data_IF_541947498001
#
_entry.id   IF_541947498001
#
_cell.length_a   1.000
_cell.length_b   1.000
_cell.length_c   1.000
_cell.angle_alpha   90.00
_cell.angle_beta   90.00
_cell.angle_gamma   90.00
#
_symmetry.space_group_name_H-M   'P 1'
#
loop_
_entity.id
_entity.type
_entity.pdbx_description
1 polymer ?
#
# COMPACT_ATOMS: atom_id res chain seq x y z
N UNK A 1 -0.02 19.34 -11.69
CA UNK A 1 1.71 19.84 -10.99
C UNK A 1 2.41 19.27 -11.04
N UNK A 2 2.33 18.25 -9.68
CA UNK A 2 3.41 17.34 -9.32
C UNK A 2 3.44 16.03 -10.03
N UNK A 3 2.58 15.57 -10.71
CA UNK A 3 2.53 14.34 -11.30
C UNK A 3 3.72 14.18 -13.34
N UNK A 4 3.20 15.46 -13.81
CA UNK A 4 4.64 14.73 -14.82
C UNK A 4 6.11 14.97 -14.71
N UNK A 5 6.13 15.75 -13.95
CA UNK A 5 8.27 15.73 -13.58
C UNK A 5 8.82 14.77 -12.76
N UNK A 6 7.56 13.69 -12.13
CA UNK A 6 8.34 12.53 -12.09
C UNK A 6 8.43 11.56 -13.67
N UNK A 7 8.06 12.27 -14.38
CA UNK A 7 7.82 11.18 -15.49
C UNK A 7 8.88 11.22 -17.08
N UNK A 8 9.14 12.80 -17.11
CA UNK A 8 10.20 13.44 -17.63
C UNK A 8 11.86 13.60 -17.49
N UNK A 9 11.94 13.17 -16.19
CA UNK A 9 13.45 13.40 -15.83
C UNK A 9 14.04 12.05 -15.74
N UNK A 10 14.81 11.51 -17.45
CA UNK A 10 16.00 10.94 -17.07
C UNK A 10 15.05 8.99 -17.26
N UNK A 11 15.47 8.20 -18.80
CA UNK A 11 14.73 7.46 -19.41
C UNK A 11 16.00 6.26 -18.91
N UNK A 12 17.05 6.57 -18.26
CA UNK A 12 17.92 5.84 -17.54
C UNK A 12 18.58 5.94 -16.62
N UNK A 13 17.90 5.20 -15.66
CA UNK A 13 18.55 5.22 -14.09
C UNK A 13 18.70 3.90 -14.33
N UNK A 14 19.81 3.28 -15.03
CA UNK A 14 20.37 2.29 -15.40
C UNK A 14 20.69 1.57 -14.06
N UNK A 15 20.27 0.39 -13.46
CA UNK A 15 20.74 -0.27 -12.38
C UNK A 15 21.82 -0.33 -11.33
N UNK A 16 22.83 0.38 -12.72
CA UNK A 16 24.28 0.27 -12.37
C UNK A 16 24.77 1.49 -11.51
N UNK A 17 24.01 2.49 -12.53
CA UNK A 17 24.34 3.82 -11.76
C UNK A 17 23.29 3.85 -10.58
N UNK A 18 22.49 3.72 -10.28
CA UNK A 18 21.69 4.23 -9.10
C UNK A 18 22.43 3.19 -8.01
N UNK A 19 22.63 2.37 -7.78
CA UNK A 19 23.90 1.38 -6.95
C UNK A 19 24.94 2.02 -7.13
N UNK A 20 25.52 2.56 -7.67
CA UNK A 20 26.80 3.36 -7.22
C UNK A 20 26.46 4.65 -6.85
N UNK A 21 25.45 4.96 -6.97
CA UNK A 21 25.34 6.27 -6.39
C UNK A 21 24.83 6.19 -4.92
N UNK A 22 23.95 4.80 -4.36
CA UNK A 22 23.95 3.87 -3.27
C UNK A 22 24.62 3.95 -2.49
N UNK A 23 25.80 3.18 -3.17
CA UNK A 23 27.42 2.23 -2.20
C UNK A 23 28.50 3.82 -2.14
N UNK A 24 28.47 4.91 -3.28
CA UNK A 24 29.56 5.59 -3.15
C UNK A 24 29.44 7.37 -3.15
N UNK A 25 27.94 7.65 -3.16
CA UNK A 25 27.48 8.97 -3.07
C UNK A 25 27.77 9.28 -1.61
N UNK A 26 28.45 10.54 -0.85
CA UNK A 26 28.30 11.20 0.13
C UNK A 26 26.49 11.08 0.91
N UNK A 27 26.51 10.80 1.76
CA UNK A 27 24.61 10.97 2.33
C UNK A 27 24.68 12.58 2.56
N UNK A 28 25.06 13.44 2.51
CA UNK A 28 24.75 14.80 2.55
C UNK A 28 24.53 14.86 1.60
N UNK A 29 25.09 14.95 0.06
CA UNK A 29 25.14 15.00 -1.42
C UNK A 29 23.94 14.53 -1.88
N UNK A 30 23.48 13.68 -1.07
CA UNK A 30 21.70 12.02 -1.46
C UNK A 30 21.01 13.29 -0.89
N UNK A 31 20.90 13.72 0.10
CA UNK A 31 20.16 14.68 1.06
C UNK A 31 19.54 15.73 0.13
N UNK A 32 21.06 16.48 0.47
CA UNK A 32 20.90 18.05 -0.51
C UNK A 32 20.20 17.81 -1.85
N UNK A 33 20.39 16.96 -2.41
CA UNK A 33 19.70 16.73 -3.81
C UNK A 33 18.54 16.48 -3.78
N UNK A 34 17.79 15.46 -2.66
CA UNK A 34 16.72 15.37 -2.68
C UNK A 34 16.33 16.63 -1.79
N UNK A 35 16.96 16.96 -1.20
CA UNK A 35 16.11 18.69 -0.33
C UNK A 35 15.85 19.46 -1.58
N UNK A 36 16.61 19.72 -2.68
CA UNK A 36 16.17 20.32 -3.76
C UNK A 36 15.07 19.84 -4.90
N UNK A 37 14.91 18.68 -5.10
CA UNK A 37 13.66 18.21 -5.47
C UNK A 37 12.72 18.35 -4.77
N UNK A 38 12.40 18.35 -3.83
CA UNK A 38 11.28 18.13 -2.64
C UNK A 38 10.82 19.84 -2.60
N UNK A 39 11.49 20.93 -2.74
CA UNK A 39 11.48 22.71 -2.47
C UNK A 39 11.36 22.88 -4.17
N UNK A 40 11.59 22.57 -5.37
CA UNK A 40 11.09 22.50 -6.40
C UNK A 40 9.12 22.40 -6.89
N UNK A 41 9.34 21.43 -5.97
CA UNK A 41 7.52 20.58 -5.97
C UNK A 41 6.98 21.14 -5.30
N UNK A 42 7.23 21.21 -3.98
CA UNK A 42 6.08 21.26 -2.51
C UNK A 42 7.06 23.02 -2.05
N UNK A 43 6.18 23.83 -1.66
CA UNK A 43 6.56 25.10 -0.83
C UNK A 43 6.87 24.88 0.67
N UNK A 44 8.89 25.36 0.39
CA UNK A 44 9.63 25.02 0.84
C UNK A 44 9.25 25.01 2.64
N UNK A 45 8.65 25.95 3.16
CA UNK A 45 8.57 26.28 4.11
C UNK A 45 7.38 25.64 5.09
N UNK A 46 6.67 24.91 4.27
CA UNK A 46 5.29 24.08 4.53
C UNK A 46 5.45 22.22 4.97
N UNK A 47 5.31 22.08 5.69
CA UNK A 47 5.13 20.62 6.11
C UNK A 47 3.67 19.76 6.41
N UNK A 48 3.29 19.49 5.55
CA UNK A 48 1.62 18.59 6.05
C UNK A 48 1.79 17.24 7.09
N UNK A 49 0.47 17.39 7.34
CA UNK A 49 1.02 15.96 8.00
C UNK A 49 -1.09 15.77 7.88
N UNK A 50 -1.02 14.11 8.79
CA UNK A 50 -2.39 13.91 8.64
C UNK A 50 -2.50 12.93 10.62
N UNK A 51 -3.91 12.85 10.69
CA UNK A 51 -3.89 11.97 11.56
C UNK A 51 -5.06 11.13 11.26
N UNK A 52 -4.60 9.84 11.29
CA UNK A 52 -5.20 8.66 10.95
C UNK A 52 -5.28 7.61 11.81
N UNK A 53 -5.94 6.70 11.51
CA UNK A 53 -5.98 5.55 12.97
C UNK A 53 -5.83 4.49 12.09
N UNK A 54 -4.90 3.87 12.36
CA UNK A 54 -4.20 1.90 11.73
C UNK A 54 -4.96 1.12 12.35
N UNK A 55 -6.19 0.33 11.85
CA UNK A 55 -6.97 -0.72 12.41
C UNK A 55 -6.56 -1.83 11.40
N UNK A 56 -6.85 -2.73 12.19
CA UNK A 56 -6.47 -4.46 12.03
C UNK A 56 -7.65 -5.46 11.82
N UNK A 57 -8.70 -4.82 10.98
CA UNK A 57 -10.32 -5.63 11.25
C UNK A 57 -9.76 -7.35 11.58
N UNK A 58 -8.75 -8.25 11.22
CA UNK A 58 -8.74 -9.46 11.28
C UNK A 58 -6.96 -9.40 11.33
N UNK A 59 -6.76 -10.29 12.17
CA UNK A 59 -5.22 -11.20 12.27
C UNK A 59 -5.30 -12.50 11.91
N UNK A 60 -6.26 -13.28 11.28
CA UNK A 60 -6.60 -14.52 10.76
C UNK A 60 -5.78 -14.02 9.47
N UNK A 61 -4.66 -14.92 9.18
CA UNK A 61 -4.11 -14.88 7.98
C UNK A 61 -3.26 -16.45 7.56
N UNK A 62 -3.71 -16.78 6.05
CA UNK A 62 -2.84 -18.15 5.46
C UNK A 62 -1.78 -17.83 5.22
N UNK A 63 -1.05 -16.74 5.08
CA UNK A 63 0.59 -16.41 4.56
C UNK A 63 1.53 -16.58 5.16
N UNK A 64 1.59 -16.28 6.42
CA UNK A 64 2.21 -16.78 7.85
C UNK A 64 3.43 -16.09 7.18
N UNK A 65 3.77 -14.81 6.91
CA UNK A 65 4.76 -14.07 6.73
C UNK A 65 6.06 -13.97 7.83
N UNK A 66 7.49 -14.37 7.39
CA UNK A 66 7.89 -14.53 9.34
C UNK A 66 8.51 -12.91 9.30
N UNK A 67 8.39 -11.92 9.30
CA UNK A 67 8.43 -11.13 9.94
C UNK A 67 6.79 -10.11 10.56
N UNK A 68 5.92 -10.91 10.31
CA UNK A 68 4.53 -10.43 10.73
C UNK A 68 4.33 -10.58 11.98
N UNK A 69 4.68 -10.34 13.42
CA UNK A 69 3.68 -10.96 14.85
C UNK A 69 2.52 -10.65 14.84
N UNK A 70 1.52 -10.12 13.88
CA UNK A 70 -0.24 -9.49 14.04
C UNK A 70 -1.06 -11.24 13.67
N UNK A 71 -0.34 -11.98 12.96
CA UNK A 71 -1.22 -13.45 11.89
C UNK A 71 -1.03 -14.57 12.69
N UNK A 72 -2.60 -14.86 12.85
CA UNK A 72 -2.91 -16.13 13.37
C UNK A 72 -3.41 -16.76 12.51
N UNK A 73 -2.85 -18.33 12.09
CA UNK A 73 -3.76 -19.34 11.51
C UNK A 73 -5.07 -19.27 11.89
N UNK A 74 -5.94 -19.83 10.55
CA UNK A 74 -7.30 -19.89 10.84
C UNK A 74 -7.46 -21.11 11.94
N UNK A 75 -8.65 -20.84 12.72
CA UNK A 75 -9.04 -21.17 14.23
C UNK A 75 -8.27 -21.48 15.34
N UNK A 76 -6.97 -20.46 15.39
CA UNK A 76 -6.16 -20.46 16.41
C UNK A 76 -7.13 -19.37 17.55
N UNK A 77 -7.20 -19.84 18.67
CA UNK A 77 -7.39 -19.06 19.63
C UNK A 77 -7.49 -17.58 19.97
N UNK A 78 -6.39 -16.63 19.70
CA UNK A 78 -6.45 -15.90 19.00
C UNK A 78 -7.03 -15.31 18.29
N UNK A 79 -7.65 -16.07 17.17
CA UNK A 79 -8.00 -15.19 15.85
C UNK A 79 -9.57 -14.33 16.52
N UNK A 80 -9.27 -13.08 15.73
CA UNK A 80 -10.52 -11.96 15.78
C UNK A 80 -10.98 -11.77 14.15
N UNK A 81 -12.01 -11.21 14.37
CA UNK A 81 -12.67 -9.99 13.41
C UNK A 81 -13.34 -9.01 14.28
N UNK A 82 -12.87 -8.16 13.87
CA UNK A 82 -13.71 -7.02 14.97
C UNK A 82 -15.00 -7.00 14.36
N UNK A 83 -15.96 -6.19 15.18
CA UNK A 83 -16.90 -5.93 15.35
C UNK A 83 -17.55 -5.00 15.02
N UNK A 84 -18.27 -4.85 14.55
CA UNK A 84 -19.21 -2.96 14.04
C UNK A 84 -18.67 -2.02 15.48
N UNK A 85 -19.14 -2.34 16.52
CA UNK A 85 -18.86 -1.92 17.85
C UNK A 85 -17.45 -1.81 18.26
N UNK A 86 -16.67 -2.57 17.74
CA UNK A 86 -15.26 -2.37 17.99
C UNK A 86 -14.59 -1.40 17.51
N UNK A 87 -14.98 -1.39 15.89
CA UNK A 87 -14.40 -0.70 14.87
C UNK A 87 -15.30 0.90 15.15
N UNK A 88 -16.47 1.00 15.47
CA UNK A 88 -17.03 2.28 15.89
C UNK A 88 -16.16 2.87 16.70
N UNK A 89 -15.64 2.33 18.21
CA UNK A 89 -15.28 3.02 18.94
C UNK A 89 -13.85 3.46 18.81
N UNK A 90 -13.25 2.60 18.05
CA UNK A 90 -11.69 3.08 17.52
C UNK A 90 -11.57 4.16 16.19
N UNK A 91 -13.45 4.37 15.70
CA UNK A 91 -13.12 5.78 14.76
C UNK A 91 -13.75 6.79 15.69
N UNK A 92 -14.27 6.82 16.67
CA UNK A 92 -14.66 7.70 17.26
C UNK A 92 -13.87 8.39 18.07
N UNK A 93 -12.83 7.44 19.02
CA UNK A 93 -11.41 7.74 19.44
C UNK A 93 -10.50 8.70 18.04
N UNK A 94 -10.89 8.38 17.15
CA UNK A 94 -10.20 9.32 16.19
C UNK A 94 -10.72 10.75 15.55
N UNK A 95 -11.63 10.35 15.88
CA UNK A 95 -12.66 11.70 14.95
C UNK A 95 -12.68 12.75 16.44
N UNK A 96 -12.54 12.60 17.73
CA UNK A 96 -12.48 13.48 18.95
C UNK A 96 -11.28 14.22 18.72
N UNK A 97 -10.18 13.28 18.13
CA UNK A 97 -8.55 14.03 18.18
C UNK A 97 -8.52 15.11 16.74
N UNK A 98 -9.88 15.03 16.14
CA UNK A 98 -9.64 15.47 14.46
C UNK A 98 -9.32 15.05 13.57
N UNK A 99 -9.31 13.45 13.84
CA UNK A 99 -8.50 12.59 12.62
C UNK A 99 -9.90 12.55 11.43
N UNK A 100 -9.03 12.06 10.02
CA UNK A 100 -10.07 12.38 9.19
C UNK A 100 -10.02 11.07 8.45
N UNK A 101 -9.13 10.33 8.29
CA UNK A 101 -8.68 8.98 7.79
C UNK A 101 -8.69 7.92 8.27
N UNK A 102 -9.19 6.38 8.33
CA UNK A 102 -8.84 5.52 8.60
C UNK A 102 -7.74 4.26 7.38
N UNK A 103 -6.95 3.87 8.20
CA UNK A 103 -6.13 3.16 7.10
C UNK A 103 -6.08 1.29 7.99
N UNK A 104 -7.23 0.86 6.98
CA UNK A 104 -7.66 -0.49 7.91
C UNK A 104 -7.11 -1.61 6.80
N UNK A 105 -6.37 -2.60 7.12
CA UNK A 105 -5.47 -3.94 6.85
C UNK A 105 -6.17 -4.97 7.77
N UNK A 106 -5.90 -5.93 6.91
CA UNK A 106 -6.40 -7.64 7.71
C UNK A 106 -5.17 -8.80 7.45
N UNK A 107 -5.42 -9.89 7.77
CA UNK A 107 -4.84 -10.72 7.36
C UNK A 107 -5.14 -11.43 5.92
N UNK A 108 -5.10 -12.00 5.22
CA UNK A 108 -5.42 -13.07 4.09
C UNK A 108 -6.53 -14.08 4.95
N UNK A 109 -7.87 -13.80 5.05
CA UNK A 109 -8.89 -14.66 5.61
C UNK A 109 -9.19 -15.87 4.41
N UNK A 110 -9.45 -16.76 4.65
CA UNK A 110 -9.86 -17.97 3.54
C UNK A 110 -11.29 -17.76 3.49
N UNK A 111 -12.21 -17.40 4.19
CA UNK A 111 -13.71 -17.51 4.46
C UNK A 111 -14.49 -16.05 4.18
N UNK A 112 -13.74 -15.11 4.49
CA UNK A 112 -14.53 -13.99 4.16
C UNK A 112 -14.29 -13.35 2.62
N UNK A 113 -15.97 -13.25 1.95
CA UNK A 113 -16.54 -12.87 0.78
C UNK A 113 -16.47 -11.54 0.36
N UNK A 114 -16.40 -11.17 -0.65
CA UNK A 114 -16.86 -10.42 -1.50
C UNK A 114 -17.61 -9.04 -0.60
N UNK A 115 -18.78 -9.90 -0.63
CA UNK A 115 -20.29 -9.30 -0.17
C UNK A 115 -19.84 -8.61 1.51
N UNK A 116 -18.77 -9.13 2.42
CA UNK A 116 -18.39 -9.05 3.96
C UNK A 116 -17.86 -7.60 4.12
N UNK A 117 -17.12 -7.21 2.54
CA UNK A 117 -15.58 -6.58 2.54
C UNK A 117 -17.09 -5.02 1.88
N UNK A 118 -17.99 -5.41 0.96
CA UNK A 118 -18.87 -4.50 0.47
C UNK A 118 -19.63 -3.63 2.19
N UNK A 119 -20.45 -4.75 2.30
CA UNK A 119 -21.20 -4.48 3.08
C UNK A 119 -20.48 -3.60 4.55
N UNK A 120 -18.98 -3.82 4.95
CA UNK A 120 -18.48 -2.94 5.98
C UNK A 120 -17.94 -1.75 5.48
N UNK A 121 -17.76 -1.54 4.18
CA UNK A 121 -17.43 -0.25 3.34
C UNK A 121 -18.58 0.36 3.52
N UNK A 122 -19.81 0.26 3.19
CA UNK A 122 -21.06 0.70 2.64
C UNK A 122 -21.54 1.35 4.26
N UNK A 123 -21.38 0.29 5.44
CA UNK A 123 -21.58 0.66 6.94
C UNK A 123 -20.93 1.91 7.29
N UNK A 124 -19.15 1.63 6.50
CA UNK A 124 -18.68 2.89 7.21
C UNK A 124 -18.83 4.18 6.47
N UNK A 125 -19.23 4.25 5.60
CA UNK A 125 -19.51 5.36 4.57
C UNK A 125 -20.96 6.22 5.02
N UNK A 126 -21.55 5.40 5.45
CA UNK A 126 -23.36 5.39 6.10
C UNK A 126 -23.06 6.23 7.02
N UNK A 127 -22.39 5.50 7.91
CA UNK A 127 -22.04 5.91 9.75
C UNK A 127 -21.59 7.06 9.85
N UNK A 128 -20.24 6.83 9.12
CA UNK A 128 -19.48 8.07 8.89
C UNK A 128 -18.93 8.67 7.78
N UNK A 129 -19.75 9.48 7.14
CA UNK A 129 -19.78 10.05 5.70
C UNK A 129 -18.29 10.93 5.26
N UNK A 130 -17.73 11.29 6.59
CA UNK A 130 -16.46 12.13 6.11
C UNK A 130 -15.46 11.48 5.92
N UNK A 131 -15.45 10.59 6.69
CA UNK A 131 -14.23 9.58 6.80
C UNK A 131 -13.66 9.26 5.60
N UNK A 132 -12.24 9.42 5.40
CA UNK A 132 -11.92 8.70 3.99
C UNK A 132 -11.28 7.21 4.62
N UNK A 133 -11.55 6.79 3.56
CA UNK A 133 -11.68 4.82 3.69
C UNK A 133 -10.29 4.55 2.75
N UNK A 134 -8.82 4.58 3.38
CA UNK A 134 -7.72 4.00 2.74
C UNK A 134 -7.50 2.53 3.14
N UNK A 135 -8.43 1.50 2.78
CA UNK A 135 -8.54 0.34 3.08
C UNK A 135 -7.71 -0.91 2.43
N UNK A 136 -7.27 -1.74 2.83
CA UNK A 136 -7.26 -3.48 2.27
C UNK A 136 -5.37 -2.99 1.54
N UNK A 137 -4.96 -4.16 1.04
CA UNK A 137 -3.91 -3.78 0.29
C UNK A 137 -4.19 -5.17 -1.11
N UNK A 138 -2.94 -4.97 -1.96
CA UNK A 138 -3.30 -5.16 -2.94
C UNK A 138 -2.92 -7.15 -2.57
N UNK A 139 -2.17 -7.61 -1.75
CA UNK A 139 -1.95 -8.57 -1.22
C UNK A 139 -3.45 -9.40 -0.83
N UNK A 140 -4.19 -8.42 -0.12
CA UNK A 140 -5.92 -9.20 0.31
C UNK A 140 -6.53 -8.82 -0.74
N UNK A 141 -6.55 -8.07 -1.49
CA UNK A 141 -7.15 -8.13 -3.04
C UNK A 141 -6.97 -9.54 -3.69
N UNK A 142 -5.75 -9.79 -3.65
CA UNK A 142 -5.38 -10.78 -4.84
C UNK A 142 -6.02 -11.92 -4.01
N UNK A 143 -6.21 -12.27 -2.01
CA UNK A 143 -6.43 -13.09 -1.56
C UNK A 143 -7.83 -13.39 -2.31
N UNK A 144 -8.56 -12.11 -2.36
CA UNK A 144 -9.90 -12.16 -2.66
C UNK A 144 -10.35 -12.67 -3.73
N UNK A 145 -9.58 -12.26 -5.03
CA UNK A 145 -9.72 -12.90 -5.82
C UNK A 145 -9.72 -14.34 -6.20
N UNK A 146 -8.84 -15.00 -5.66
CA UNK A 146 -8.85 -16.52 -5.13
C UNK A 146 -10.02 -17.34 -4.50
N UNK A 147 -10.40 -16.15 -3.45
CA UNK A 147 -11.96 -16.71 -2.56
C UNK A 147 -13.18 -16.88 -3.38
N UNK A 148 -13.06 -15.73 -4.51
CA UNK A 148 -14.37 -15.44 -4.85
C UNK A 148 -14.18 -15.98 -6.36
N UNK A 149 -12.94 -16.57 -6.45
CA UNK A 149 -13.09 -16.63 -8.07
C UNK A 149 -13.19 -15.57 -9.50
N UNK A 150 -12.96 -14.60 -9.02
CA UNK A 150 -13.24 -13.44 -10.21
C UNK A 150 -11.77 -12.37 -10.05
N UNK A 151 -11.27 -11.60 -11.32
CA UNK A 151 -10.69 -10.99 -11.60
C UNK A 151 -10.38 -9.56 -10.60
N UNK A 152 -9.14 -8.98 -10.81
CA UNK A 152 -8.93 -7.88 -9.63
C UNK A 152 -9.71 -6.29 -10.10
N UNK A 153 -9.57 -6.41 -10.87
CA UNK A 153 -10.60 -5.43 -11.50
C UNK A 153 -12.12 -5.25 -11.05
N UNK A 154 -12.89 -6.58 -11.08
CA UNK A 154 -14.39 -6.96 -10.50
C UNK A 154 -14.20 -6.96 -9.55
N UNK A 155 -13.49 -7.49 -8.44
CA UNK A 155 -13.24 -7.10 -7.07
C UNK A 155 -13.00 -5.27 -6.34
N UNK A 156 -11.86 -4.87 -7.29
CA UNK A 156 -11.63 -3.07 -7.25
C UNK A 156 -12.80 -2.27 -7.21
N UNK A 157 -13.47 -2.86 -8.51
CA UNK A 157 -14.77 -1.71 -8.59
C UNK A 157 -15.84 -2.18 -8.18
N UNK A 158 -16.17 -3.63 -7.61
CA UNK A 158 -17.50 -3.16 -6.45
C UNK A 158 -17.11 -2.68 -5.18
N UNK A 159 -15.59 -2.95 -4.48
CA UNK A 159 -15.12 -2.40 -3.48
C UNK A 159 -15.35 -0.65 -3.53
N UNK A 160 -14.46 -0.19 -4.72
CA UNK A 160 -14.60 1.10 -4.69
C UNK A 160 -16.05 2.11 -4.87
N UNK A 161 -17.39 1.02 -5.49
CA UNK A 161 -18.32 1.11 -5.37
C UNK A 161 -19.17 1.56 -4.16
N UNK A 162 -19.18 0.43 -3.03
CA UNK A 162 -19.44 0.38 -1.85
C UNK A 162 -18.69 1.45 -1.15
N UNK A 163 -17.54 2.38 -1.52
CA UNK A 163 -16.93 3.65 -0.65
C UNK A 163 -15.67 3.30 -0.47
N UNK A 164 -14.88 2.31 -1.25
CA UNK A 164 -12.88 2.55 -1.10
C UNK A 164 -12.77 3.70 -1.72
N UNK A 165 -11.86 4.81 -0.95
CA UNK A 165 -11.94 6.17 -1.74
C UNK A 165 -9.87 5.37 -1.72
N UNK A 166 -9.29 4.47 -0.91
CA UNK A 166 -7.53 4.30 -1.53
C UNK A 166 -7.67 2.73 -0.90
N UNK A 167 -6.61 2.84 -1.98
CA UNK A 167 -5.31 1.36 -1.47
C UNK A 167 -4.25 1.12 -1.27
N UNK A 168 -4.09 1.33 0.23
CA UNK A 168 -2.28 0.85 0.47
C UNK A 168 -1.75 0.27 0.43
N UNK A 169 -0.27 0.65 0.25
CA UNK A 169 1.02 -0.01 -0.34
C UNK A 169 1.32 -1.33 0.87
N UNK A 170 0.63 -1.50 1.66
CA UNK A 170 0.67 -3.00 2.55
C UNK A 170 0.81 -4.13 1.20
N UNK A 171 1.51 -5.04 1.66
CA UNK A 171 2.42 -5.96 0.97
C UNK A 171 3.16 -6.16 -0.38
N UNK A 172 3.54 -4.83 0.13
CA UNK A 172 4.68 -4.14 -0.70
C UNK A 172 5.96 -3.87 -0.69
N UNK A 173 6.35 -4.50 0.84
CA UNK A 173 7.32 -4.86 1.53
C UNK A 173 8.35 -4.63 0.92
N UNK A 174 8.86 -5.54 -0.15
CA UNK A 174 9.97 -5.37 -0.90
C UNK A 174 9.32 -6.46 -2.42
N UNK A 175 9.56 -6.28 -3.44
CA UNK A 175 8.70 -6.40 -4.89
C UNK A 175 10.12 -7.32 -5.03
N UNK A 176 11.23 -7.11 -5.20
CA UNK A 176 12.77 -8.26 -5.52
C UNK A 176 11.87 -9.64 -5.19
N UNK A 177 11.91 -10.61 -6.04
CA UNK A 177 11.56 -11.86 -6.14
C UNK A 177 12.43 -12.69 -4.37
N UNK A 178 13.70 -12.22 -5.07
CA UNK A 178 14.44 -12.82 -3.95
C UNK A 178 14.59 -12.99 -2.87
N UNK A 179 14.22 -11.63 -2.08
CA UNK A 179 13.78 -11.27 -1.12
C UNK A 179 12.13 -11.70 -0.58
N UNK A 180 11.63 -11.29 -1.02
CA UNK A 180 9.98 -11.87 -1.27
C UNK A 180 9.41 -13.38 -0.94
N UNK A 181 10.22 -14.20 -2.01
CA UNK A 181 10.37 -15.66 -1.51
C UNK A 181 11.32 -16.00 -0.14
N UNK A 182 12.24 -15.07 0.10
CA UNK A 182 12.42 -15.82 1.84
C UNK A 182 11.50 -15.58 2.73
N UNK A 183 11.15 -13.82 2.92
CA UNK A 183 10.54 -13.67 3.93
C UNK A 183 8.99 -13.65 4.20
N UNK A 184 8.55 -14.22 2.67
CA UNK A 184 6.82 -14.08 2.73
C UNK A 184 6.26 -15.13 1.32
N UNK A 185 6.71 -16.27 1.14
CA UNK A 185 6.16 -17.00 0.05
C UNK A 185 5.42 -17.40 -0.27
N UNK A 186 4.09 -17.36 0.59
CA UNK A 186 2.94 -17.56 -0.03
C UNK A 186 2.54 -16.46 0.26
N UNK A 187 3.14 -14.64 0.06
CA UNK A 187 2.59 -13.81 -0.07
C UNK A 187 2.67 -13.16 -1.91
N UNK A 188 1.30 -12.43 -2.08
CA UNK A 188 1.05 -12.47 -3.23
C UNK A 188 2.55 -12.07 -4.28
N UNK A 189 2.79 -11.99 -5.61
CA UNK A 189 4.07 -12.05 -6.13
C UNK A 189 4.52 -10.69 -6.11
N UNK A 190 5.39 -9.64 -6.62
CA UNK A 190 5.82 -8.74 -6.68
C UNK A 190 5.26 -8.12 -7.62
N UNK A 191 5.26 -8.82 -8.88
CA UNK A 191 4.68 -8.67 -10.45
C UNK A 191 3.20 -8.82 -10.31
N UNK A 192 2.29 -9.41 -9.16
CA UNK A 192 0.72 -9.40 -9.11
C UNK A 192 0.25 -8.31 -8.61
N UNK A 193 1.78 -7.71 -7.18
CA UNK A 193 1.47 -6.76 -6.67
C UNK A 193 0.96 -5.35 -7.27
N UNK A 194 2.01 -5.22 -8.50
CA UNK A 194 1.94 -3.93 -9.41
C UNK A 194 1.03 -4.00 -10.62
N UNK A 195 0.54 -5.10 -10.82
CA UNK A 195 -0.63 -5.56 -11.80
C UNK A 195 -1.64 -5.02 -10.94
N UNK A 196 -2.26 -5.23 -9.49
CA UNK A 196 -3.13 -4.98 -8.79
C UNK A 196 -3.41 -3.29 -8.54
N UNK A 197 -1.98 -2.85 -8.11
CA UNK A 197 -2.31 -1.29 -8.28
C UNK A 197 -2.44 -1.25 -9.62
N UNK A 198 -1.50 -1.42 -10.60
CA UNK A 198 -1.90 -0.74 -12.18
C UNK A 198 -3.54 -0.62 -12.38
N UNK A 199 -4.14 -1.32 -11.89
CA UNK A 199 -5.87 -1.88 -11.89
C UNK A 199 -6.50 -0.66 -11.26
N UNK A 200 -6.39 -0.75 -9.53
CA UNK A 200 -6.37 0.28 -8.79
C UNK A 200 -6.33 1.71 -9.40
N UNK A 201 -5.16 1.85 -10.00
CA UNK A 201 -5.15 3.67 -10.64
C UNK A 201 -6.23 3.64 -11.74
N UNK A 202 -6.37 2.50 -12.29
CA UNK A 202 -7.35 2.31 -13.35
C UNK A 202 -9.06 2.76 -12.93
N UNK A 203 -9.47 1.82 -12.40
CA UNK A 203 -10.45 2.37 -11.18
C UNK A 203 -10.49 3.75 -10.68
N UNK A 204 -9.31 4.48 -10.50
CA UNK A 204 -9.22 5.23 -10.03
C UNK A 204 -8.99 5.83 -8.38
N UNK A 205 -8.56 4.95 -7.50
CA UNK A 205 -8.28 4.68 -6.17
C UNK A 205 -6.90 5.55 -6.10
N UNK A 206 -7.10 6.23 -4.82
CA UNK A 206 -5.45 6.57 -4.30
C UNK A 206 -4.81 5.81 -4.15
N UNK A 207 -3.78 5.45 -4.45
CA UNK A 207 -2.49 4.28 -3.85
C UNK A 207 -1.43 4.81 -2.97
N UNK A 208 -0.85 4.45 -2.46
CA UNK A 208 0.32 4.55 -2.05
C UNK A 208 1.55 3.33 -2.13
N UNK A 209 2.86 3.56 -2.44
CA UNK A 209 3.90 2.41 -2.43
C UNK A 209 4.86 2.15 -1.12
N UNK A 210 5.29 1.42 -0.61
CA UNK A 210 6.03 0.87 0.18
C UNK A 210 7.22 0.72 0.60
N UNK A 211 8.21 0.50 1.26
CA UNK A 211 9.35 -0.40 1.24
C UNK A 211 9.52 -0.75 2.91
N UNK A 212 9.61 -1.80 3.14
CA UNK A 212 10.79 -2.57 4.33
C UNK A 212 11.86 -2.48 4.51
N UNK A 213 12.93 -2.14 4.94
CA UNK A 213 14.48 -2.24 5.34
C UNK A 213 14.43 -2.81 6.20
N UNK A 214 15.48 -3.97 6.27
CA UNK A 214 16.09 -5.06 7.28
C UNK A 214 15.64 -6.28 7.29
N UNK A 215 15.32 -6.96 6.19
CA UNK A 215 14.89 -8.33 5.80
C UNK A 215 16.36 -8.74 5.31
N UNK A 216 17.35 -8.11 5.54
CA UNK A 216 18.38 -8.65 4.83
C UNK A 216 18.79 -8.57 3.33
N UNK A 217 18.29 -7.57 2.99
CA UNK A 217 18.37 -7.13 1.53
C UNK A 217 19.31 -6.70 0.98
N UNK A 218 19.75 -7.00 -0.17
CA UNK A 218 21.28 -6.14 -0.36
C UNK A 218 20.80 -4.16 -1.27
N UNK A 219 21.68 -4.00 -1.37
CA UNK A 219 21.33 -2.19 -2.37
C UNK A 219 20.58 -2.49 -3.72
N UNK A 220 21.14 -3.54 -4.41
CA UNK A 220 20.36 -4.12 -5.57
C UNK A 220 18.71 -4.57 -5.49
N UNK A 221 18.33 -5.36 -4.86
CA UNK A 221 16.78 -5.54 -4.14
C UNK A 221 16.48 -4.14 -3.86
N UNK A 222 17.19 -3.07 -3.59
CA UNK A 222 16.24 -2.42 -2.99
C UNK A 222 16.45 -0.89 -4.19
N UNK A 223 16.99 -1.00 -5.02
CA UNK A 223 16.95 -0.58 -5.95
C UNK A 223 16.28 -1.33 -7.09
N UNK A 224 16.15 -2.39 -7.16
CA UNK A 224 15.22 -3.27 -8.08
C UNK A 224 13.50 -2.75 -7.66
N UNK A 225 13.14 -2.56 -6.60
CA UNK A 225 12.01 -2.82 -5.87
C UNK A 225 11.31 -0.98 -6.40
N UNK A 226 12.82 -0.02 -6.21
CA UNK A 226 12.04 1.13 -6.77
C UNK A 226 12.39 1.49 -7.91
N UNK A 227 13.04 0.81 -8.75
CA UNK A 227 13.09 0.75 -10.06
C UNK A 227 11.35 -0.30 -10.27
N UNK A 228 10.66 -0.68 -9.86
CA UNK A 228 9.72 -1.42 -10.23
C UNK A 228 8.39 -0.71 -9.91
N UNK A 229 8.76 0.13 -9.10
CA UNK A 229 7.29 0.93 -8.57
C UNK A 229 7.41 2.24 -9.83
N UNK A 230 8.79 2.74 -9.91
CA UNK A 230 8.84 4.04 -10.87
C UNK A 230 8.74 3.62 -12.04
N UNK A 231 8.71 2.38 -12.87
CA UNK A 231 7.92 1.63 -14.09
C UNK A 231 6.38 1.70 -13.70
N UNK A 232 5.79 1.22 -12.88
CA UNK A 232 4.28 1.22 -12.70
C UNK A 232 3.83 2.78 -12.58
N UNK A 233 4.75 3.61 -12.00
CA UNK A 233 4.07 4.50 -11.66
C UNK A 233 4.11 5.60 -12.94
N UNK A 234 5.41 5.43 -13.70
CA UNK A 234 5.01 6.12 -15.45
C UNK A 234 4.11 5.20 -16.34
N UNK A 235 4.13 3.97 -16.34
CA UNK A 235 2.85 3.20 -16.94
C UNK A 235 0.97 3.97 -16.55
N UNK A 236 1.29 4.15 -15.06
CA UNK A 236 -0.10 4.51 -14.56
C UNK A 236 -0.77 6.00 -14.87
N UNK A 237 0.43 6.43 -14.75
CA UNK A 237 0.72 8.31 -14.99
C UNK A 237 -0.05 8.65 -16.61
N UNK A 238 0.67 7.84 -17.42
CA UNK A 238 0.46 7.93 -19.36
C UNK A 238 -0.97 7.36 -19.17
N UNK A 239 -1.46 6.06 -18.80
CA UNK A 239 -2.83 5.41 -19.37
C UNK A 239 -4.23 6.25 -18.57
N UNK A 240 -3.72 6.65 -17.24
CA UNK A 240 -4.88 6.92 -16.86
C UNK A 240 -4.73 8.42 -15.89
N UNK A 241 -3.40 8.89 -16.04
CA UNK A 241 -3.54 10.15 -15.14
C UNK A 241 -3.58 9.90 -13.32
N UNK A 242 -3.47 8.94 -13.02
CA UNK A 242 -3.73 8.70 -11.82
C UNK A 242 -2.02 7.57 -11.60
N UNK A 243 -1.74 7.63 -10.20
CA UNK A 243 -0.59 6.64 -10.02
C UNK A 243 -0.54 7.06 -8.51
N UNK A 244 0.61 6.33 -7.68
CA UNK A 244 1.08 6.26 -6.55
C UNK A 244 1.24 7.55 -6.07
N UNK A 245 0.38 8.34 -5.11
CA UNK A 245 0.59 9.28 -4.45
C UNK A 245 1.62 9.85 -3.55
N UNK A 246 2.06 8.74 -2.62
CA UNK A 246 3.64 8.71 -1.61
C UNK A 246 3.97 7.34 -1.54
N UNK A 247 5.44 7.58 -1.54
CA UNK A 247 6.39 5.96 -1.07
C UNK A 247 6.52 6.49 0.56
N UNK A 248 6.19 5.23 1.13
CA UNK A 248 6.72 5.11 2.69
C UNK A 248 7.47 3.74 2.61
N UNK A 249 8.69 4.50 3.28
CA UNK A 249 9.95 3.64 3.77
C UNK A 249 9.46 3.08 5.48
N UNK A 250 9.74 1.75 5.61
CA UNK A 250 9.93 1.70 7.11
C UNK A 250 10.85 0.75 7.40
N UNK A 251 11.33 1.06 8.88
CA UNK A 251 12.63 -0.12 9.66
C UNK A 251 11.61 -1.08 10.10
#
# INVERSE_FOLDING_TARGET
>A
GIRDDLVTGVQTCALPICILLYEKAPLSALAETAHTLRTNRVHPGRVTYLVDRNINYTNVCVTSCKFCAFYRPPGHPESYILTRDDLSQKIEELLEIGGTRILMQGGHHPDLKLSWYTDLLEWLKSTYPSLTLDCFSPSEIDNLCEVEGKDAHFILSALHEAGLEGLPGGGGENLDPEVRDRVSPKKTSGKRWLEIMGIAHEVGLHTTASMVIGFGETPRNRIRHLSMLREQQRKSLKAFGNGFLAFIDRK
#
